data_IF_862915414450
#
_entry.id   IF_862915414450
#
_cell.length_a   1.000
_cell.length_b   1.000
_cell.length_c   1.000
_cell.angle_alpha   90.00
_cell.angle_beta   90.00
_cell.angle_gamma   90.00
#
_symmetry.space_group_name_H-M   'P 1'
#
loop_
_entity.id
_entity.type
_entity.pdbx_description
1 polymer ?
#
# COMPACT_ATOMS: atom_id res chain seq x y z
N UNK A 1 3.95 -9.93 0.19
CA UNK A 1 5.21 -9.98 0.46
C UNK A 1 6.37 -10.27 -0.67
N UNK A 2 7.36 -10.28 -0.75
CA UNK A 2 7.89 -11.09 -1.59
C UNK A 2 8.84 -11.99 -1.06
N UNK A 3 8.72 -13.00 -2.35
CA UNK A 3 9.70 -14.27 -1.64
C UNK A 3 11.03 -14.05 -2.30
N UNK A 4 12.33 -14.61 -0.62
CA UNK A 4 13.20 -14.40 -0.69
C UNK A 4 14.74 -14.72 -1.93
N UNK A 5 13.93 -16.06 -2.37
CA UNK A 5 14.06 -16.89 -3.44
C UNK A 5 14.09 -16.86 -4.62
N UNK A 6 12.71 -16.58 -4.96
CA UNK A 6 12.70 -15.77 -6.62
C UNK A 6 11.97 -14.63 -6.64
N UNK A 7 11.53 -14.10 -5.98
CA UNK A 7 11.16 -12.28 -5.97
C UNK A 7 9.88 -12.43 -6.12
N UNK A 8 9.26 -13.89 -6.34
CA UNK A 8 7.81 -13.47 -7.05
C UNK A 8 6.77 -12.72 -5.46
N UNK A 9 6.19 -12.27 -6.14
CA UNK A 9 4.49 -11.54 -5.02
C UNK A 9 4.11 -12.75 -4.20
N UNK A 10 4.39 -13.17 -3.39
CA UNK A 10 3.53 -14.28 -2.35
C UNK A 10 2.14 -13.41 -1.36
N UNK A 11 0.74 -13.29 -1.63
CA UNK A 11 -0.50 -13.14 -0.28
C UNK A 11 -0.52 -14.55 0.43
N UNK A 12 -0.51 -14.26 2.04
CA UNK A 12 -1.20 -15.33 2.70
C UNK A 12 -1.90 -14.61 3.48
N UNK A 13 -3.21 -15.40 4.06
CA UNK A 13 -3.88 -15.32 5.34
C UNK A 13 -3.11 -15.19 6.79
N UNK A 14 -3.00 -14.50 7.63
CA UNK A 14 -2.28 -14.53 8.41
C UNK A 14 -2.54 -16.02 9.51
N UNK A 15 -3.70 -16.39 9.49
CA UNK A 15 -4.57 -17.57 9.91
C UNK A 15 -3.83 -18.89 9.38
N UNK A 16 -3.61 -18.88 8.23
CA UNK A 16 -2.98 -20.19 7.66
C UNK A 16 -1.11 -20.19 7.99
N UNK A 17 -0.43 -19.51 8.27
CA UNK A 17 1.20 -19.34 8.57
C UNK A 17 1.87 -19.89 8.83
N UNK A 18 0.96 -20.55 8.99
CA UNK A 18 2.35 -22.08 10.46
C UNK A 18 3.26 -22.84 9.19
N UNK A 19 2.93 -23.00 7.92
CA UNK A 19 3.41 -23.56 6.96
C UNK A 19 3.40 -23.07 5.61
N UNK A 20 3.77 -21.88 5.40
CA UNK A 20 3.68 -21.12 4.02
C UNK A 20 4.98 -21.75 2.77
N UNK A 21 4.36 -22.28 1.83
CA UNK A 21 5.38 -22.80 0.51
C UNK A 21 5.12 -21.92 -0.10
N UNK A 22 5.97 -20.86 -1.03
CA UNK A 22 6.09 -20.16 -2.37
C UNK A 22 5.50 -20.51 -3.14
N UNK A 23 4.51 -19.87 -3.82
CA UNK A 23 3.41 -20.99 -5.09
C UNK A 23 4.65 -21.03 -6.47
N UNK A 24 5.47 -20.49 -6.45
CA UNK A 24 6.73 -19.93 -7.82
C UNK A 24 7.69 -21.29 -7.74
N UNK A 25 8.31 -21.05 -6.32
CA UNK A 25 9.96 -21.99 -5.97
C UNK A 25 9.38 -22.98 -5.17
N UNK A 26 8.54 -23.47 -4.41
CA UNK A 26 8.07 -24.36 -3.58
C UNK A 26 8.88 -24.25 -2.48
N UNK A 27 9.42 -22.74 -1.91
CA UNK A 27 10.95 -22.87 -0.53
C UNK A 27 9.41 -23.10 0.14
N UNK A 28 9.94 -23.36 1.77
CA UNK A 28 9.02 -22.90 2.71
C UNK A 28 9.74 -21.71 2.72
N UNK A 29 8.76 -20.23 3.48
CA UNK A 29 8.71 -19.60 3.93
C UNK A 29 8.66 -19.99 5.92
N UNK A 30 9.71 -19.49 6.04
CA UNK A 30 9.27 -19.22 7.68
C UNK A 30 8.53 -17.96 8.39
N UNK A 31 7.57 -18.16 8.45
CA UNK A 31 6.98 -16.86 9.17
C UNK A 31 6.58 -16.89 10.38
N UNK A 32 6.86 -15.83 10.98
CA UNK A 32 7.14 -15.62 12.36
C UNK A 32 6.13 -14.61 13.13
N UNK A 33 4.75 -15.80 13.27
CA UNK A 33 3.60 -15.54 13.87
C UNK A 33 3.91 -14.73 15.46
N UNK A 34 3.44 -13.28 15.75
CA UNK A 34 3.42 -13.38 16.68
C UNK A 34 1.72 -13.48 17.41
N UNK A 35 1.94 -13.24 18.50
CA UNK A 35 0.23 -13.48 19.82
C UNK A 35 -0.24 -11.94 19.65
N UNK A 36 0.13 -11.16 19.39
CA UNK A 36 -0.75 -9.88 18.84
C UNK A 36 -1.47 -9.61 17.93
N UNK A 37 -0.77 -10.62 16.71
CA UNK A 37 -1.45 -10.91 15.58
C UNK A 37 -2.90 -10.91 15.43
N UNK A 38 -2.88 -12.51 16.22
CA UNK A 38 -3.84 -13.50 16.68
C UNK A 38 -5.30 -12.49 17.09
N UNK A 39 -4.79 -12.14 18.70
CA UNK A 39 -5.51 -11.69 19.35
C UNK A 39 -6.04 -9.98 19.23
N UNK A 40 -4.76 -9.42 19.16
CA UNK A 40 -5.33 -8.03 18.81
C UNK A 40 -5.30 -7.53 17.34
N UNK A 41 -5.12 -7.80 16.47
CA UNK A 41 -5.24 -7.66 14.89
C UNK A 41 -4.43 -6.41 14.84
N UNK A 42 -2.93 -6.70 15.13
CA UNK A 42 -2.21 -5.29 15.83
C UNK A 42 -1.23 -5.86 15.19
N UNK A 43 0.08 -5.46 14.46
CA UNK A 43 1.33 -6.39 13.95
C UNK A 43 2.38 -5.29 14.75
N UNK A 44 3.18 -5.66 15.30
CA UNK A 44 4.02 -4.93 16.17
C UNK A 44 5.77 -5.39 15.60
N UNK A 45 5.99 -6.56 15.18
CA UNK A 45 7.01 -7.12 14.43
C UNK A 45 6.74 -7.43 12.75
N UNK A 46 7.33 -7.58 11.83
CA UNK A 46 7.41 -8.06 11.00
C UNK A 46 7.57 -9.61 10.50
N UNK A 47 6.30 -10.15 10.21
CA UNK A 47 6.28 -12.10 10.34
C UNK A 47 7.38 -12.21 9.39
N UNK A 48 7.72 -11.75 8.22
CA UNK A 48 8.65 -12.77 7.37
C UNK A 48 9.66 -11.86 7.47
N UNK A 49 10.54 -10.84 8.20
CA UNK A 49 11.89 -10.44 8.48
C UNK A 49 12.32 -10.51 9.98
N UNK A 50 10.89 -10.38 10.50
CA UNK A 50 11.66 -9.99 12.30
C UNK A 50 11.70 -8.56 12.93
N UNK A 51 11.47 -7.51 11.64
CA UNK A 51 12.23 -6.26 12.18
C UNK A 51 10.59 -5.32 12.60
N UNK A 52 11.01 -4.81 13.66
CA UNK A 52 9.73 -3.93 14.36
C UNK A 52 9.87 -2.49 13.52
N UNK A 53 10.62 -1.81 12.31
CA UNK A 53 10.48 -0.74 12.12
C UNK A 53 9.42 -1.07 10.36
N UNK A 54 8.05 -0.55 11.32
CA UNK A 54 6.77 -0.52 10.12
C UNK A 54 6.49 0.74 9.90
N UNK A 55 6.14 0.92 8.87
CA UNK A 55 4.84 2.56 8.45
C UNK A 55 3.70 2.19 8.22
N UNK A 56 2.95 3.35 8.39
CA UNK A 56 1.70 3.10 7.93
C UNK A 56 1.23 4.22 6.94
N UNK A 57 0.69 3.72 5.31
CA UNK A 57 0.37 4.80 4.23
C UNK A 57 -0.95 3.96 3.78
N UNK A 58 -1.50 4.97 3.40
CA UNK A 58 -2.70 4.39 2.19
C UNK A 58 -2.90 3.24 1.31
N UNK A 59 -3.71 2.33 1.41
CA UNK A 59 -3.67 1.26 0.23
C UNK A 59 -4.02 1.76 -0.96
N UNK A 60 -3.45 3.16 -1.62
CA UNK A 60 -4.17 3.82 -2.75
C UNK A 60 -3.63 3.23 -4.07
N UNK A 61 -4.40 2.53 -5.04
CA UNK A 61 -3.94 2.00 -6.27
C UNK A 61 -3.44 3.54 -7.30
N UNK A 62 -2.10 3.61 -7.17
CA UNK A 62 -1.85 4.50 -7.95
C UNK A 62 -2.06 4.99 -9.54
N UNK A 63 -2.45 3.49 -10.12
CA UNK A 63 -2.80 3.32 -11.45
C UNK A 63 -4.20 3.65 -11.43
N UNK A 64 -5.12 3.81 -10.22
CA UNK A 64 -6.28 4.69 -10.62
C UNK A 64 -6.12 6.05 -10.10
N UNK A 65 -5.55 6.70 -9.18
CA UNK A 65 -5.78 7.91 -9.04
C UNK A 65 -4.99 8.60 -10.57
N UNK A 66 -4.01 8.03 -11.38
CA UNK A 66 -3.47 8.80 -12.58
C UNK A 66 -4.51 8.44 -13.53
N UNK A 67 -5.40 7.55 -13.80
CA UNK A 67 -6.86 7.09 -14.50
C UNK A 67 -7.67 7.80 -14.72
N UNK A 68 -7.75 8.63 -13.56
CA UNK A 68 -8.87 9.84 -12.54
C UNK A 68 -8.25 11.09 -13.28
N UNK A 69 -7.18 11.24 -13.04
CA UNK A 69 -6.50 12.80 -13.55
C UNK A 69 -6.75 12.90 -15.01
N UNK A 70 -6.15 12.05 -15.76
CA UNK A 70 -6.17 11.92 -17.17
C UNK A 70 -7.76 11.99 -17.99
N UNK A 71 -8.21 11.62 -17.13
CA UNK A 71 -9.78 11.21 -17.64
C UNK A 71 -10.51 13.09 -17.21
N UNK A 72 -9.85 13.44 -16.34
CA UNK A 72 -10.40 14.98 -15.84
C UNK A 72 -9.55 16.06 -16.83
N UNK A 73 -8.60 15.92 -16.95
CA UNK A 73 -7.60 16.84 -18.02
C UNK A 73 -8.34 16.28 -19.20
N UNK A 74 -8.72 15.45 -19.97
CA UNK A 74 -9.37 14.87 -21.10
C UNK A 74 -10.44 15.62 -20.97
N UNK A 75 -11.81 15.61 -20.57
CA UNK A 75 -12.44 16.09 -19.77
C UNK A 75 -12.60 18.11 -20.03
N UNK A 76 -11.49 18.48 -19.65
CA UNK A 76 -11.58 19.88 -19.28
C UNK A 76 -11.07 20.83 -20.56
N UNK A 77 -10.16 19.92 -21.31
CA UNK A 77 -9.29 20.24 -22.64
C UNK A 77 -10.63 20.38 -23.20
N UNK A 78 -11.69 19.20 -23.61
CA UNK A 78 -12.73 19.22 -24.81
C UNK A 78 -13.90 20.37 -24.09
N UNK A 79 -13.99 20.76 -22.79
CA UNK A 79 -14.37 21.96 -22.52
C UNK A 79 -14.07 22.89 -23.26
N UNK A 80 -12.56 22.97 -23.21
CA UNK A 80 -11.79 24.80 -23.78
C UNK A 80 -12.20 24.22 -25.21
N UNK A 81 -11.52 23.36 -25.99
CA UNK A 81 -12.11 23.47 -27.48
C UNK A 81 -13.48 23.97 -27.80
N UNK A 82 -14.69 23.74 -27.12
CA UNK A 82 -15.86 24.00 -27.01
C UNK A 82 -16.06 25.65 -27.10
N UNK A 83 -15.26 26.20 -26.47
CA UNK A 83 -15.57 27.58 -25.66
C UNK A 83 -16.13 27.96 -24.51
N UNK A 84 -16.08 26.62 -23.54
CA UNK A 84 -16.79 26.66 -22.43
C UNK A 84 -16.05 26.49 -21.12
N UNK A 85 -15.23 27.87 -20.86
CA UNK A 85 -14.50 27.73 -19.67
C UNK A 85 -15.01 27.28 -18.57
N UNK A 86 -15.83 27.56 -18.42
CA UNK A 86 -16.70 27.50 -17.14
C UNK A 86 -17.06 25.81 -16.85
N UNK A 87 -17.00 24.91 -17.63
CA UNK A 87 -17.00 23.88 -17.53
C UNK A 87 -16.19 23.02 -17.62
N UNK A 88 -15.17 23.63 -18.33
CA UNK A 88 -13.78 22.96 -17.92
C UNK A 88 -13.25 23.46 -16.83
N UNK A 89 -13.65 24.24 -15.88
CA UNK A 89 -12.93 24.61 -14.03
C UNK A 89 -14.06 23.23 -13.37
N UNK A 90 -15.14 23.67 -13.88
CA UNK A 90 -16.17 22.57 -13.00
C UNK A 90 -15.61 21.26 -12.94
N UNK A 91 -15.18 20.65 -14.49
CA UNK A 91 -14.87 19.30 -14.61
C UNK A 91 -13.53 19.16 -14.04
N UNK A 92 -12.53 19.87 -13.68
CA UNK A 92 -11.20 19.47 -13.01
C UNK A 92 -11.88 19.61 -11.06
N UNK A 93 -12.62 20.45 -11.03
CA UNK A 93 -13.40 20.58 -9.69
C UNK A 93 -13.71 19.25 -9.45
N UNK A 94 -14.37 18.90 -9.88
CA UNK A 94 -15.60 17.36 -9.97
C UNK A 94 -14.26 16.17 -9.74
N UNK A 95 -13.46 16.33 -10.44
CA UNK A 95 -12.19 15.47 -10.79
C UNK A 95 -11.11 15.07 -9.41
N UNK A 96 -10.90 16.82 -8.76
CA UNK A 96 -10.13 16.59 -7.76
C UNK A 96 -10.98 16.14 -6.46
N UNK A 97 -12.41 16.55 -6.69
CA UNK A 97 -13.48 15.78 -5.03
C UNK A 97 -13.37 14.70 -5.42
N UNK A 98 -13.65 14.20 -6.61
CA UNK A 98 -13.74 12.42 -6.50
C UNK A 98 -12.73 11.46 -5.71
N UNK A 99 -11.08 12.43 -6.21
CA UNK A 99 -10.05 11.52 -5.62
C UNK A 99 -9.89 11.85 -4.55
N UNK A 100 -10.24 12.97 -3.82
CA UNK A 100 -9.83 13.35 -2.64
C UNK A 100 -11.10 12.59 -1.74
N UNK A 101 -12.34 12.28 -2.51
CA UNK A 101 -13.01 11.17 -1.78
C UNK A 101 -12.34 9.72 -1.69
N UNK A 102 -12.12 9.30 -2.48
CA UNK A 102 -11.67 8.10 -3.31
C UNK A 102 -10.40 7.93 -1.78
N UNK A 103 -9.70 8.83 -1.72
CA UNK A 103 -8.31 8.93 -0.62
C UNK A 103 -9.07 8.54 0.34
N UNK A 104 -10.25 9.33 0.82
CA UNK A 104 -10.41 9.20 2.12
C UNK A 104 -11.04 7.80 2.72
N UNK A 105 -12.02 7.76 1.38
CA UNK A 105 -12.55 6.07 1.80
C UNK A 105 -11.31 4.75 1.35
N UNK A 106 -10.23 5.06 1.16
CA UNK A 106 -9.43 4.25 1.70
C UNK A 106 -8.70 3.54 2.27
N UNK A 107 -8.74 2.24 2.87
CA UNK A 107 -8.02 1.91 4.67
C UNK A 107 -6.41 2.44 4.43
N UNK A 108 -6.10 2.31 5.42
CA UNK A 108 -4.88 2.27 6.14
C UNK A 108 -3.98 0.74 5.97
N UNK A 109 -2.59 0.41 5.28
CA UNK A 109 -2.03 -0.33 5.73
C UNK A 109 -0.72 -0.14 6.17
N UNK A 110 -0.59 -1.46 7.04
CA UNK A 110 0.87 -1.44 7.33
C UNK A 110 1.86 -1.89 6.34
N UNK A 111 3.13 -1.12 6.29
CA UNK A 111 4.15 -1.48 5.76
C UNK A 111 5.94 -2.06 6.25
N UNK A 112 6.32 -2.75 5.65
CA UNK A 112 7.68 -3.21 6.66
C UNK A 112 9.12 -2.68 5.77
N UNK A 113 9.58 -1.68 6.23
CA UNK A 113 11.05 -1.42 5.90
C UNK A 113 11.63 -1.94 5.17
N UNK A 114 11.87 -2.95 6.20
CA UNK A 114 13.38 -3.89 5.04
C UNK A 114 12.93 -4.61 4.33
N UNK A 115 11.40 -5.16 4.53
CA UNK A 115 10.74 -6.54 3.46
C UNK A 115 9.83 -5.99 2.26
N UNK A 116 9.68 -4.87 2.74
CA UNK A 116 8.12 -4.21 1.88
C UNK A 116 6.98 -5.29 2.03
N UNK A 117 7.07 -5.85 3.08
CA UNK A 117 5.80 -6.76 3.59
C UNK A 117 4.64 -5.87 3.56
N UNK A 118 3.13 -6.26 3.14
CA UNK A 118 2.25 -5.12 3.32
C UNK A 118 0.80 -6.34 4.11
N UNK A 119 0.64 -5.59 5.25
CA UNK A 119 -0.29 -6.01 6.20
C UNK A 119 -1.77 -5.35 6.01
N UNK A 120 -2.78 -5.92 5.34
CA UNK A 120 -4.31 -5.25 5.20
C UNK A 120 -5.18 -5.76 6.15
N UNK A 121 -6.06 -4.63 6.58
CA UNK A 121 -6.95 -5.57 7.55
C UNK A 121 -6.55 -5.57 8.81
N UNK A 122 -5.81 -5.26 9.41
CA UNK A 122 -4.60 -4.96 10.77
C UNK A 122 -5.10 -3.14 11.74
N UNK A 123 -5.20 -3.50 12.23
CA UNK A 123 -5.41 -2.06 13.56
C UNK A 123 -4.25 -1.29 12.87
N UNK A 124 -4.38 -0.05 13.19
CA UNK A 124 -3.68 0.74 13.43
C UNK A 124 -2.80 0.85 14.58
N UNK A 125 -1.17 0.52 14.49
CA UNK A 125 -0.66 0.49 15.80
C UNK A 125 -0.10 1.98 15.96
N UNK A 126 -0.19 2.47 16.93
CA UNK A 126 -0.05 3.85 17.43
C UNK A 126 1.67 3.81 17.64
N UNK A 127 2.39 2.83 17.91
CA UNK A 127 3.85 3.18 17.16
C UNK A 127 4.06 3.05 16.06
N UNK A 128 3.99 2.74 14.87
CA UNK A 128 4.08 3.06 13.77
C UNK A 128 4.18 4.74 13.42
N UNK A 129 5.04 5.35 12.90
CA UNK A 129 5.08 6.87 12.27
C UNK A 129 4.49 6.41 10.67
N UNK A 130 4.25 7.05 10.11
CA UNK A 130 3.94 7.85 8.54
C UNK A 130 5.10 7.52 8.36
N UNK A 131 4.96 7.20 6.49
CA UNK A 131 6.85 6.67 6.13
C UNK A 131 7.34 7.85 5.93
N UNK A 132 8.54 8.12 6.51
CA UNK A 132 10.06 8.63 5.96
C UNK A 132 10.73 8.03 5.96
N UNK A 133 11.43 9.28 4.92
CA UNK A 133 12.55 8.57 3.84
C UNK A 133 13.88 8.12 4.66
N UNK A 134 14.14 9.14 5.91
CA UNK A 134 15.04 8.75 6.47
C UNK A 134 15.24 7.68 7.16
N UNK A 135 14.15 7.15 7.47
CA UNK A 135 14.30 5.48 7.86
C UNK A 135 13.79 4.60 6.82
N UNK A 136 13.54 4.84 5.68
CA UNK A 136 13.87 4.10 4.70
C UNK A 136 15.21 4.06 4.11
N UNK A 137 16.50 4.77 4.54
CA UNK A 137 17.39 4.74 4.18
C UNK A 137 18.19 4.49 4.90
N UNK A 138 17.76 4.43 6.32
CA UNK A 138 18.49 3.40 7.54
C UNK A 138 18.07 2.09 7.51
N UNK A 139 16.70 1.74 7.37
CA UNK A 139 16.46 0.25 7.46
C UNK A 139 15.97 -0.17 5.84
N UNK A 140 15.65 0.57 4.98
CA UNK A 140 15.55 -0.12 3.62
C UNK A 140 16.66 -0.21 2.80
N UNK A 141 16.62 -1.77 2.47
CA UNK A 141 18.14 -2.15 1.83
C UNK A 141 17.30 -2.15 0.24
N UNK A 142 16.07 -1.59 -0.01
CA UNK A 142 15.63 -1.70 -1.73
C UNK A 142 14.81 -0.73 -1.93
N UNK A 143 14.94 -0.12 -2.51
CA UNK A 143 13.62 0.43 -2.87
C UNK A 143 11.60 0.06 -3.32
N UNK A 144 10.92 0.40 -2.48
CA UNK A 144 10.30 -0.06 -2.65
C UNK A 144 9.94 0.05 -4.27
N UNK A 145 9.40 -1.26 -4.77
CA UNK A 145 8.73 -0.98 -6.33
C UNK A 145 7.10 -0.71 -6.09
N UNK A 146 6.51 -0.04 -6.44
CA UNK A 146 5.51 0.29 -6.16
C UNK A 146 5.08 0.00 -7.84
#
# INVERSE_FOLDING_TARGET
MQCRACDSEVSFIAAEAANLACPHCKKPIPLRVDKSISENHTVHTCVACGHENLYIQKDFNRSLGIAIVVVGCLTSVFFLYRSQPLYAMLSLGATAAVDYLLYRMVGDVTVCYACHTIYRGFQKNPRHSTFDLKDLEKYGGREPRF
#
